data_IF_413281130804
#
_entry.id   IF_413281130804
#
_cell.length_a   1.000
_cell.length_b   1.000
_cell.length_c   1.000
_cell.angle_alpha   90.00
_cell.angle_beta   90.00
_cell.angle_gamma   90.00
#
_symmetry.space_group_name_H-M   'P 1'
#
loop_
_entity.id
_entity.type
_entity.pdbx_description
1 polymer ?
#
# COMPACT_ATOMS: atom_id res chain seq x y z
N UNK A 1 -20.34 -13.34 14.23
CA UNK A 1 -19.06 -12.42 14.50
C UNK A 1 -18.94 -12.23 13.43
N UNK A 2 -18.86 -10.82 12.69
CA UNK A 2 -18.60 -10.41 11.37
C UNK A 2 -16.87 -10.26 11.11
N UNK A 3 -17.14 -10.94 10.01
CA UNK A 3 -15.37 -11.48 9.26
C UNK A 3 -14.16 -9.69 8.98
N UNK A 4 -13.40 -10.34 9.81
CA UNK A 4 -12.64 -8.46 9.70
C UNK A 4 -12.53 -8.47 7.96
N UNK A 5 -12.47 -9.11 7.54
CA UNK A 5 -12.11 -8.87 5.69
C UNK A 5 -13.61 -8.71 5.44
N UNK A 6 -14.94 -8.65 6.02
CA UNK A 6 -16.18 -8.33 5.13
C UNK A 6 -16.36 -6.53 5.35
N UNK A 7 -15.73 -6.29 6.94
CA UNK A 7 -15.65 -5.29 7.39
C UNK A 7 -14.73 -4.12 6.42
N UNK A 8 -13.38 -4.83 6.74
CA UNK A 8 -12.76 -3.93 5.75
C UNK A 8 -13.42 -4.09 4.12
N UNK A 9 -13.68 -4.87 3.35
CA UNK A 9 -14.39 -4.81 1.58
C UNK A 9 -15.83 -3.77 1.92
N UNK A 10 -16.42 -3.72 2.92
CA UNK A 10 -17.60 -3.20 3.12
C UNK A 10 -17.19 -1.63 3.28
N UNK A 11 -16.04 -1.30 4.05
CA UNK A 11 -15.48 0.42 4.03
C UNK A 11 -14.55 0.63 2.90
N UNK A 12 -14.11 -0.50 2.58
CA UNK A 12 -13.28 -0.28 1.43
C UNK A 12 -14.45 0.65 -0.39
N UNK A 13 -15.50 -0.55 -0.35
CA UNK A 13 -16.78 0.19 -1.09
C UNK A 13 -17.21 1.26 -1.28
N UNK A 14 -17.41 1.28 0.26
CA UNK A 14 -18.49 2.70 0.60
C UNK A 14 -17.38 3.24 0.04
N UNK A 15 -16.01 3.94 0.67
CA UNK A 15 -15.32 5.02 0.35
C UNK A 15 -14.89 4.63 -1.37
N UNK A 16 -14.88 4.06 -1.97
CA UNK A 16 -14.84 4.08 -3.48
C UNK A 16 -16.29 4.47 -4.26
N UNK A 17 -17.20 4.21 -3.74
CA UNK A 17 -18.38 4.48 -4.53
C UNK A 17 -19.21 6.14 -3.77
N UNK A 18 -18.87 6.41 -2.61
CA UNK A 18 -19.09 8.07 -2.31
C UNK A 18 -17.83 8.68 -2.03
N UNK A 19 -16.92 8.04 -1.84
CA UNK A 19 -15.48 9.32 -2.00
C UNK A 19 -15.16 9.82 -0.70
N UNK A 20 -15.90 8.99 0.29
CA UNK A 20 -15.54 9.05 1.60
C UNK A 20 -14.72 8.58 2.41
N UNK A 21 -13.79 9.17 2.85
CA UNK A 21 -12.71 7.96 3.80
C UNK A 21 -13.24 7.42 5.39
N UNK A 22 -14.18 8.10 5.40
CA UNK A 22 -14.31 7.98 6.97
C UNK A 22 -14.65 6.18 7.20
N UNK A 23 -15.04 5.95 6.24
CA UNK A 23 -15.34 4.44 6.64
C UNK A 23 -14.17 3.42 6.54
N UNK A 24 -12.85 3.86 6.12
CA UNK A 24 -11.93 3.00 6.07
C UNK A 24 -11.48 3.57 7.39
N UNK A 25 -11.23 4.79 7.80
CA UNK A 25 -10.32 5.13 9.04
C UNK A 25 -11.57 4.45 10.17
N UNK A 26 -12.91 4.18 10.54
CA UNK A 26 -13.33 3.91 11.33
C UNK A 26 -12.61 2.11 11.20
N UNK A 27 -13.05 1.61 10.07
CA UNK A 27 -12.86 0.29 10.07
C UNK A 27 -10.94 -0.16 10.72
N UNK A 28 -10.28 0.86 10.50
CA UNK A 28 -9.04 0.27 10.79
C UNK A 28 -8.93 0.71 12.50
N UNK A 29 -9.78 1.05 13.41
CA UNK A 29 -10.02 1.02 14.73
C UNK A 29 -10.23 -0.54 15.01
N UNK A 30 -11.42 -0.86 14.25
CA UNK A 30 -11.51 -2.28 14.40
C UNK A 30 -10.44 -3.59 13.81
N UNK A 31 -9.54 -2.94 13.15
CA UNK A 31 -8.45 -4.02 12.72
C UNK A 31 -7.44 -4.23 13.52
N UNK A 32 -7.46 -2.71 14.04
CA UNK A 32 -6.38 -2.78 15.03
C UNK A 32 -6.38 -3.58 16.32
N UNK A 33 -7.48 -3.64 17.42
CA UNK A 33 -7.70 -4.58 17.75
C UNK A 33 -8.19 -6.14 17.89
N UNK A 34 -7.97 -6.71 16.28
CA UNK A 34 -8.15 -7.85 16.37
C UNK A 34 -7.15 -8.57 15.17
N UNK A 35 -6.31 -7.56 14.31
CA UNK A 35 -4.78 -8.07 14.18
C UNK A 35 -4.07 -7.92 15.21
N UNK A 36 -2.87 -8.38 14.57
CA UNK A 36 -1.66 -8.22 15.82
C UNK A 36 -0.91 -6.67 15.64
N UNK A 37 -1.51 -5.28 15.74
CA UNK A 37 -1.02 -4.33 15.06
C UNK A 37 -1.38 -3.86 16.89
N UNK A 38 -1.92 -3.90 17.47
CA UNK A 38 -1.62 -4.03 19.13
C UNK A 38 -0.37 -4.25 19.77
N UNK A 39 0.39 -4.94 19.52
CA UNK A 39 1.61 -5.47 19.53
C UNK A 39 2.88 -5.08 19.03
N UNK A 40 2.64 -3.47 17.85
CA UNK A 40 3.23 -2.87 17.60
C UNK A 40 3.26 -1.74 18.37
N UNK A 41 4.29 -1.12 18.31
CA UNK A 41 4.62 -0.31 19.41
C UNK A 41 4.36 1.31 18.80
N UNK A 42 3.79 2.14 19.04
CA UNK A 42 2.94 3.45 18.76
C UNK A 42 4.57 4.41 18.00
N UNK A 43 5.88 3.78 18.41
CA UNK A 43 6.81 4.60 17.83
C UNK A 43 7.58 3.88 16.48
N UNK A 44 6.61 2.77 16.17
CA UNK A 44 6.71 2.24 14.89
C UNK A 44 5.74 2.55 13.79
N UNK A 45 4.80 2.82 14.75
CA UNK A 45 3.41 3.26 13.68
C UNK A 45 3.87 4.67 12.84
N UNK A 46 4.90 5.68 13.40
CA UNK A 46 5.15 6.36 13.11
C UNK A 46 6.79 6.15 13.02
N UNK A 47 7.47 5.55 12.02
CA UNK A 47 8.64 5.30 12.61
C UNK A 47 10.20 6.28 12.35
N UNK A 48 9.12 7.09 12.25
CA UNK A 48 10.56 8.18 12.17
C UNK A 48 10.09 9.47 13.33
N UNK A 49 10.92 10.42 14.08
CA UNK A 49 10.42 11.66 14.48
C UNK A 49 10.37 13.07 13.86
N UNK A 50 11.03 12.21 12.26
CA UNK A 50 10.74 14.04 11.78
C UNK A 50 9.13 14.19 10.92
N UNK A 51 8.46 13.29 10.59
CA UNK A 51 7.40 12.81 10.15
C UNK A 51 5.91 13.70 10.46
N UNK A 52 5.10 14.05 9.76
CA UNK A 52 3.80 14.62 10.74
C UNK A 52 2.88 13.35 10.69
N UNK A 53 2.63 13.20 12.12
CA UNK A 53 2.73 11.66 12.82
C UNK A 53 1.02 11.50 11.87
N UNK A 54 0.12 12.98 12.27
CA UNK A 54 -1.17 12.53 11.36
C UNK A 54 -1.62 12.08 10.51
N UNK A 55 -0.66 12.60 9.33
CA UNK A 55 -0.34 12.27 7.66
C UNK A 55 -0.46 10.86 7.57
N UNK A 56 0.62 10.16 8.47
CA UNK A 56 1.86 8.96 8.27
C UNK A 56 0.27 8.37 8.75
N UNK A 57 0.14 8.20 10.30
CA UNK A 57 -0.93 7.35 10.99
C UNK A 57 -2.36 7.32 9.84
N UNK A 58 -2.74 8.34 9.26
CA UNK A 58 -4.27 8.70 9.02
C UNK A 58 -3.76 7.67 6.98
N UNK A 59 -2.83 7.92 6.24
CA UNK A 59 -2.58 7.13 5.19
C UNK A 59 -2.27 5.87 5.13
N UNK A 60 -1.45 5.38 5.83
CA UNK A 60 -1.15 4.03 6.44
C UNK A 60 -2.45 3.15 6.96
N UNK A 61 -3.06 3.71 7.85
CA UNK A 61 -4.36 2.98 7.97
C UNK A 61 -5.55 2.59 6.63
N UNK A 62 -5.81 3.80 5.84
CA UNK A 62 -6.45 3.57 4.69
C UNK A 62 -6.05 2.79 4.04
N UNK A 63 -4.66 2.91 3.60
CA UNK A 63 -3.64 1.33 2.75
C UNK A 63 -3.70 0.33 3.68
N UNK A 64 -3.93 0.01 4.97
CA UNK A 64 -4.31 -1.24 5.64
C UNK A 64 -5.40 -1.94 5.24
N UNK A 65 -6.54 -1.02 5.38
CA UNK A 65 -7.81 -1.56 5.59
C UNK A 65 -8.28 -1.69 4.02
N UNK A 66 -7.29 -1.53 3.07
CA UNK A 66 -7.36 -1.57 1.87
C UNK A 66 -6.74 -2.98 1.20
N UNK A 67 -5.66 -3.39 1.80
CA UNK A 67 -4.90 -4.84 1.63
C UNK A 67 -6.12 -5.55 2.28
N UNK A 68 -6.32 -5.41 3.58
CA UNK A 68 -7.36 -6.06 4.21
C UNK A 68 -8.60 -6.74 3.58
N UNK A 69 -9.07 -6.02 2.81
CA UNK A 69 -10.29 -5.87 2.06
C UNK A 69 -9.90 -6.87 0.68
N UNK A 70 -8.73 -7.48 0.61
CA UNK A 70 -8.01 -8.21 -0.50
C UNK A 70 -7.78 -9.38 0.25
N UNK A 71 -7.92 -9.41 1.15
CA UNK A 71 -7.52 -10.80 1.91
C UNK A 71 -8.92 -11.45 2.50
N UNK A 72 -8.64 -12.85 2.99
CA UNK A 72 -7.50 -13.53 2.22
C UNK A 72 -7.20 -13.95 0.51
N UNK A 73 -6.59 -13.66 0.29
CA UNK A 73 -6.65 -13.75 -1.60
C UNK A 73 -7.21 -14.78 -1.77
N UNK A 74 -7.02 -16.44 -1.07
CA UNK A 74 -7.51 -17.58 -1.93
C UNK A 74 -8.92 -17.68 -1.75
N UNK A 75 -9.65 -16.93 -0.44
CA UNK A 75 -11.24 -16.75 -0.30
C UNK A 75 -11.80 -15.66 -1.54
N UNK A 76 -11.30 -14.63 -2.06
CA UNK A 76 -11.68 -13.65 -2.47
C UNK A 76 -12.68 -14.04 -3.45
N UNK A 77 -12.58 -15.03 -4.43
CA UNK A 77 -13.64 -15.51 -5.30
C UNK A 77 -14.94 -15.80 -5.26
N UNK A 78 -15.06 -15.62 -3.93
CA UNK A 78 -16.31 -15.66 -3.27
C UNK A 78 -16.66 -14.35 -2.43
N UNK A 79 -16.06 -13.32 -2.50
CA UNK A 79 -16.22 -12.08 -1.76
C UNK A 79 -17.11 -11.41 -2.86
N UNK A 80 -18.30 -10.10 -2.21
CA UNK A 80 -18.91 -9.36 -3.24
C UNK A 80 -18.00 -8.77 -4.15
N UNK A 81 -18.99 -8.20 -5.26
CA UNK A 81 -18.12 -7.30 -6.24
C UNK A 81 -17.86 -6.04 -5.50
N UNK A 82 -17.06 -5.43 -5.89
CA UNK A 82 -16.48 -4.46 -5.46
C UNK A 82 -17.22 -3.07 -6.45
N UNK A 83 -17.03 -3.06 -7.41
CA UNK A 83 -17.86 -2.07 -8.47
C UNK A 83 -18.22 -2.36 -9.52
N UNK A 84 -18.74 -1.81 -9.79
CA UNK A 84 -19.45 -2.04 -11.84
C UNK A 84 -18.92 -3.85 -12.84
N UNK A 85 -19.09 -4.36 -12.14
CA UNK A 85 -18.55 -6.20 -12.47
C UNK A 85 -17.12 -6.62 -12.03
N UNK A 86 -16.32 -5.57 -11.22
CA UNK A 86 -15.16 -5.71 -10.54
C UNK A 86 -15.60 -6.21 -9.55
N UNK A 87 -14.55 -7.43 -8.84
CA UNK A 87 -14.46 -8.14 -7.95
C UNK A 87 -13.64 -7.66 -7.43
N UNK A 88 -13.10 -8.12 -5.73
CA UNK A 88 -12.14 -7.86 -5.08
C UNK A 88 -10.89 -8.99 -5.43
N UNK A 89 -11.17 -9.98 -6.17
CA UNK A 89 -10.55 -10.99 -6.79
C UNK A 89 -10.04 -10.41 -8.15
N UNK A 90 -10.39 -9.65 -8.69
CA UNK A 90 -10.57 -9.01 -10.36
C UNK A 90 -8.67 -7.85 -9.78
N UNK A 91 -8.55 -7.19 -8.32
CA UNK A 91 -8.36 -6.14 -8.39
C UNK A 91 -7.39 -6.51 -7.34
N UNK A 92 -6.87 -7.70 -6.61
CA UNK A 92 -5.80 -8.39 -6.09
C UNK A 92 -5.19 -8.83 -7.74
N UNK A 93 -5.83 -9.79 -8.13
CA UNK A 93 -5.04 -10.33 -9.41
C UNK A 93 -4.46 -9.55 -11.05
N UNK A 94 -5.27 -7.99 -10.73
CA UNK A 94 -4.77 -6.62 -11.35
C UNK A 94 -3.31 -6.51 -10.85
N UNK A 95 -3.78 -6.05 -9.45
CA UNK A 95 -2.18 -5.31 -9.01
C UNK A 95 -1.17 -6.38 -9.03
N UNK A 96 -1.18 -7.95 -8.96
CA UNK A 96 -0.08 -8.70 -9.11
C UNK A 96 0.37 -8.66 -10.46
N UNK A 97 -0.90 -8.61 -11.33
CA UNK A 97 -0.32 -8.78 -12.41
C UNK A 97 0.50 -7.22 -12.87
N UNK A 98 0.59 -6.19 -12.20
CA UNK A 98 0.93 -4.54 -12.40
C UNK A 98 2.50 -5.00 -12.10
N UNK A 99 2.09 -5.67 -11.05
CA UNK A 99 4.03 -6.07 -10.79
C UNK A 99 4.41 -6.54 -11.87
N UNK A 100 3.87 -7.81 -12.23
CA UNK A 100 4.58 -8.78 -12.69
C UNK A 100 5.19 -8.37 -14.47
N UNK A 101 4.24 -7.87 -14.89
CA UNK A 101 3.95 -7.57 -16.28
C UNK A 101 3.64 -6.59 -16.63
N UNK A 102 3.61 -5.58 -15.71
CA UNK A 102 4.12 -3.69 -16.20
C UNK A 102 2.56 -3.50 -15.97
N UNK A 103 1.12 -3.81 -16.00
CA UNK A 103 0.31 -3.40 -16.71
C UNK A 103 -0.58 -3.72 -15.44
N UNK A 104 -1.79 -2.73 -15.46
CA UNK A 104 -2.90 -2.48 -14.55
C UNK A 104 -4.12 -2.77 -15.51
N UNK A 105 -4.84 -4.33 -15.98
CA UNK A 105 -5.91 -3.79 -17.04
C UNK A 105 -6.47 -5.09 -16.96
N UNK A 106 -7.82 -4.98 -17.64
CA UNK A 106 -8.71 -5.92 -17.58
C UNK A 106 -8.46 -6.91 -18.11
N UNK A 107 -7.75 -7.31 -18.75
CA UNK A 107 -6.74 -8.46 -19.36
C UNK A 107 -6.35 -9.52 -18.25
N UNK A 108 -5.89 -9.32 -17.49
CA UNK A 108 -5.71 -9.99 -16.11
C UNK A 108 -6.48 -10.23 -15.19
N UNK A 109 -7.73 -9.83 -15.36
CA UNK A 109 -8.74 -9.69 -14.78
C UNK A 109 -9.80 -11.24 -14.59
N UNK A 110 -9.75 -11.96 -14.10
CA UNK A 110 -10.45 -13.22 -14.68
C UNK A 110 -12.29 -12.80 -14.71
N UNK A 111 -12.75 -12.16 -13.55
CA UNK A 111 -14.05 -12.15 -14.10
C UNK A 111 -14.22 -10.57 -14.67
N UNK A 112 -14.11 -9.89 -14.59
CA UNK A 112 -14.12 -8.38 -15.40
C UNK A 112 -13.89 -8.55 -17.05
N UNK A 113 -13.01 -9.33 -17.05
CA UNK A 113 -12.64 -9.46 -18.81
C UNK A 113 -13.81 -9.91 -19.56
N UNK A 114 -14.75 -10.86 -18.62
CA UNK A 114 -16.22 -11.59 -19.12
C UNK A 114 -17.19 -10.23 -19.37
N UNK A 115 -17.25 -9.01 -18.31
CA UNK A 115 -18.30 -8.04 -18.16
C UNK A 115 -17.86 -6.85 -19.15
N UNK A 116 -16.82 -6.40 -19.55
CA UNK A 116 -16.48 -5.39 -20.25
C UNK A 116 -17.15 -3.94 -19.27
N UNK A 117 -15.78 -3.66 -18.60
CA UNK A 117 -16.03 -2.69 -17.63
C UNK A 117 -15.00 -1.49 -17.88
N UNK A 118 -14.78 -0.90 -18.99
CA UNK A 118 -14.21 0.13 -18.94
C UNK A 118 -14.01 1.70 -17.79
N UNK A 119 -15.42 2.03 -17.94
CA UNK A 119 -15.73 3.25 -17.18
C UNK A 119 -15.59 2.45 -15.67
N UNK A 120 -15.99 1.55 -15.10
CA UNK A 120 -15.49 1.27 -13.80
C UNK A 120 -13.57 0.76 -13.57
N UNK A 121 -13.45 0.47 -14.86
CA UNK A 121 -11.60 0.70 -14.40
C UNK A 121 -10.88 1.82 -14.26
N UNK A 122 -11.41 2.84 -15.07
CA UNK A 122 -11.00 4.35 -14.57
C UNK A 122 -11.20 4.59 -12.98
N UNK A 123 -12.52 4.64 -12.59
CA UNK A 123 -12.61 5.03 -11.29
C UNK A 123 -12.24 4.09 -10.89
N UNK A 124 -11.83 2.35 -10.86
CA UNK A 124 -10.60 1.82 -9.59
C UNK A 124 -9.58 2.79 -9.67
N UNK A 125 -8.93 3.04 -10.93
CA UNK A 125 -7.40 3.42 -10.97
C UNK A 125 -7.11 4.98 -10.69
N UNK A 126 -8.11 5.51 -10.40
CA UNK A 126 -8.28 7.08 -9.62
C UNK A 126 -8.59 7.05 -8.37
N UNK A 127 -9.25 5.38 -7.68
CA UNK A 127 -9.46 5.44 -6.13
C UNK A 127 -7.90 4.69 -5.87
N UNK A 128 -6.78 3.78 -6.72
CA UNK A 128 -5.75 3.22 -6.31
C UNK A 128 -4.57 4.84 -6.40
N UNK A 129 -5.10 5.68 -7.24
CA UNK A 129 -4.28 6.43 -6.89
C UNK A 129 -4.39 7.84 -5.95
N UNK A 130 -5.33 7.47 -5.41
CA UNK A 130 -5.18 8.83 -4.19
C UNK A 130 -5.13 8.43 -3.04
N UNK A 131 -5.45 6.62 -2.89
CA UNK A 131 -4.63 5.44 -1.79
C UNK A 131 -2.63 5.48 -1.86
N UNK A 132 -2.31 6.26 -3.37
CA UNK A 132 -1.25 6.33 -3.33
C UNK A 132 -0.45 5.06 -3.97
N UNK A 133 -1.61 3.61 -4.68
CA UNK A 133 -0.46 2.55 -5.00
C UNK A 133 -0.12 3.20 -6.22
N UNK A 134 -0.82 4.30 -7.53
CA UNK A 134 -0.90 4.03 -8.49
C UNK A 134 -0.06 5.57 -8.70
N UNK A 135 0.50 5.75 -10.50
CA UNK A 135 0.76 7.10 -10.89
C UNK A 135 0.75 6.97 -11.97
N UNK A 136 0.45 7.94 -12.68
CA UNK A 136 0.05 8.20 -14.36
C UNK A 136 0.12 6.23 -15.18
N UNK A 137 -0.51 5.34 -14.74
CA UNK A 137 -1.13 4.35 -14.91
C UNK A 137 -0.13 2.98 -14.29
N UNK A 138 0.86 3.25 -13.97
CA UNK A 138 2.23 2.69 -13.25
C UNK A 138 1.72 2.68 -11.49
N UNK A 139 2.68 1.32 -11.27
CA UNK A 139 3.00 1.66 -9.80
C UNK A 139 3.76 1.97 -9.18
N UNK A 140 3.64 2.76 -8.12
CA UNK A 140 4.18 3.56 -7.10
C UNK A 140 5.38 2.53 -5.96
N UNK A 141 6.56 2.79 -5.79
CA UNK A 141 6.77 1.81 -4.83
C UNK A 141 5.84 1.29 -3.70
N UNK A 142 5.08 2.28 -2.55
CA UNK A 142 4.01 1.20 -2.02
C UNK A 142 2.90 0.43 -2.43
N UNK A 143 2.72 1.17 -3.99
CA UNK A 143 2.15 -0.51 -5.03
C UNK A 143 3.30 -1.22 -5.38
N UNK A 144 4.26 -1.18 -5.69
CA UNK A 144 5.21 -2.38 -6.01
C UNK A 144 4.86 -2.99 -4.39
N UNK A 145 4.95 -2.63 -3.19
CA UNK A 145 4.68 -3.14 -2.09
C UNK A 145 3.20 -4.42 -1.58
N UNK A 146 2.32 -3.14 -2.16
CA UNK A 146 1.13 -4.29 -2.04
C UNK A 146 1.23 -5.07 -2.75
N UNK A 147 1.62 -4.99 -4.11
CA UNK A 147 1.32 -6.17 -4.99
C UNK A 147 2.37 -7.57 -4.60
N UNK A 148 3.76 -7.25 -4.10
CA UNK A 148 4.57 -8.13 -3.28
C UNK A 148 3.88 -8.65 -2.51
N UNK A 149 3.14 -8.05 -1.42
CA UNK A 149 2.26 -8.63 -0.03
C UNK A 149 1.39 -9.52 -0.65
N UNK A 150 0.97 -9.47 -1.76
CA UNK A 150 -0.59 -9.86 -1.82
C UNK A 150 0.09 -11.21 -2.67
N UNK A 151 1.50 -11.07 -3.72
CA UNK A 151 1.51 -12.15 -4.19
C UNK A 151 2.34 -13.42 -3.03
N UNK A 152 3.03 -12.77 -1.88
CA UNK A 152 3.27 -13.87 -1.02
C UNK A 152 1.78 -14.27 -0.18
N UNK A 153 1.21 -13.33 0.22
CA UNK A 153 -0.29 -14.18 0.40
C UNK A 153 -0.75 -14.91 -0.43
N UNK A 154 -0.97 -14.75 -1.24
CA UNK A 154 -1.20 -16.10 -2.26
C UNK A 154 -0.71 -17.29 -1.58
N UNK A 155 0.54 -17.39 -1.94
CA UNK A 155 1.80 -18.65 -1.67
C UNK A 155 1.33 -18.76 -0.09
N UNK A 156 1.70 -17.79 0.59
CA UNK A 156 1.47 -18.58 1.91
C UNK A 156 0.56 -19.24 2.69
N UNK A 157 -0.59 -18.58 2.10
CA UNK A 157 -2.14 -18.88 2.39
C UNK A 157 -2.27 -18.66 4.23
N UNK A 158 -1.50 -17.57 4.55
CA UNK A 158 -1.73 -16.99 6.01
C UNK A 158 -2.06 -15.32 5.77
N UNK A 159 -2.29 -14.53 6.77
CA UNK A 159 -2.74 -13.34 7.03
C UNK A 159 -1.56 -12.32 7.25
N UNK A 160 -0.47 -13.23 7.81
CA UNK A 160 0.53 -12.14 8.18
C UNK A 160 1.55 -11.13 7.41
N UNK A 161 1.05 -10.84 5.93
CA UNK A 161 1.53 -10.76 4.99
C UNK A 161 0.60 -8.90 5.26
N UNK A 162 -0.68 -8.90 5.84
CA UNK A 162 -1.22 -7.71 6.22
C UNK A 162 -0.33 -6.90 6.86
N UNK A 163 0.27 -7.64 8.36
CA UNK A 163 1.28 -7.15 9.24
C UNK A 163 2.48 -6.63 8.44
N UNK A 164 2.79 -7.14 7.56
CA UNK A 164 4.52 -7.24 7.01
C UNK A 164 4.14 -5.91 5.87
N UNK A 165 2.79 -5.55 5.50
CA UNK A 165 1.91 -4.49 4.50
C UNK A 165 1.92 -3.59 5.29
N UNK A 166 1.21 -3.40 6.53
CA UNK A 166 1.22 -2.85 7.48
C UNK A 166 2.48 -1.95 7.52
N UNK A 167 3.58 -2.41 8.42
CA UNK A 167 4.62 -1.91 8.53
C UNK A 167 5.72 -1.06 7.47
N UNK A 168 5.16 -1.83 5.83
CA UNK A 168 5.78 -1.20 4.78
C UNK A 168 5.37 0.10 4.61
N UNK A 169 4.00 0.41 4.84
CA UNK A 169 3.46 1.04 4.35
C UNK A 169 3.69 2.19 5.52
N UNK A 170 3.81 2.13 6.86
CA UNK A 170 4.43 3.08 7.88
C UNK A 170 5.65 3.58 7.58
N UNK A 171 6.47 2.80 7.08
CA UNK A 171 7.58 3.36 6.26
C UNK A 171 7.93 3.97 4.70
N UNK A 172 7.36 3.90 4.56
CA UNK A 172 6.72 4.71 3.03
C UNK A 172 6.14 6.09 3.53
N UNK A 173 4.89 5.97 4.31
CA UNK A 173 4.18 7.46 4.47
C UNK A 173 5.10 8.05 5.70
N UNK A 174 5.99 7.37 6.85
CA UNK A 174 7.48 8.59 6.97
C UNK A 174 8.26 9.02 6.34
N UNK A 175 9.08 8.15 5.58
CA UNK A 175 9.64 8.56 4.31
C UNK A 175 9.06 9.85 3.77
N UNK A 176 8.02 9.55 2.83
CA UNK A 176 7.27 10.70 1.98
C UNK A 176 7.13 11.98 3.30
N UNK A 177 6.79 11.47 4.31
CA UNK A 177 6.41 13.00 4.90
C UNK A 177 7.85 13.52 5.67
N UNK A 178 8.90 13.07 5.45
CA UNK A 178 10.21 13.37 5.42
C UNK A 178 10.70 13.83 3.73
N UNK A 179 10.74 13.38 3.69
CA UNK A 179 10.91 14.51 1.74
C UNK A 179 10.37 15.53 1.67
N UNK A 180 8.51 15.39 1.76
CA UNK A 180 7.86 16.44 1.43
C UNK A 180 8.13 17.94 1.66
N UNK A 181 8.82 18.22 2.84
CA UNK A 181 9.57 19.52 3.38
C UNK A 181 11.32 19.88 3.20
N UNK A 182 11.82 19.16 2.02
CA UNK A 182 13.05 19.12 1.53
C UNK A 182 13.32 19.60 0.47
N UNK A 183 13.78 20.83 0.42
CA UNK A 183 14.59 21.55 -1.06
C UNK A 183 15.54 21.28 -1.16
N UNK A 184 15.85 19.76 -1.75
CA UNK A 184 16.91 18.96 -2.30
C UNK A 184 16.71 19.32 -3.83
N UNK A 185 18.10 19.07 -4.30
CA UNK A 185 18.62 19.21 -6.31
C UNK A 185 17.84 17.92 -6.40
N UNK A 186 17.27 17.57 -7.53
CA UNK A 186 17.10 16.37 -7.97
C UNK A 186 18.10 15.49 -7.81
N UNK A 187 19.30 15.61 -8.21
CA UNK A 187 20.23 14.31 -8.10
C UNK A 187 20.60 13.86 -6.87
N UNK A 188 20.15 14.78 -5.63
CA UNK A 188 20.30 13.99 -4.73
C UNK A 188 18.95 13.45 -4.01
N UNK A 189 17.85 13.54 -4.61
CA UNK A 189 16.85 13.03 -3.75
C UNK A 189 16.98 11.57 -3.34
N UNK A 190 17.70 10.50 -4.61
CA UNK A 190 17.26 9.31 -4.68
C UNK A 190 18.74 8.69 -3.35
N UNK A 191 19.49 9.56 -3.17
CA UNK A 191 20.95 9.10 -2.43
C UNK A 191 19.82 9.92 -0.62
N UNK A 192 18.76 10.59 -0.36
CA UNK A 192 18.29 11.13 0.89
C UNK A 192 17.40 9.87 0.96
N UNK A 193 16.62 9.78 0.18
CA UNK A 193 15.92 8.61 0.23
C UNK A 193 16.15 7.22 0.41
N UNK A 194 17.21 6.29 -0.03
CA UNK A 194 17.79 5.63 0.53
C UNK A 194 18.59 5.87 1.87
N UNK A 195 19.62 6.96 1.99
CA UNK A 195 19.90 7.11 3.53
C UNK A 195 18.84 7.34 4.44
N UNK A 196 17.45 8.04 4.31
CA UNK A 196 16.53 8.15 5.17
C UNK A 196 15.50 6.09 5.64
N UNK A 197 15.01 6.01 4.24
CA UNK A 197 14.84 4.87 4.49
C UNK A 197 15.58 3.66 5.15
N UNK A 198 16.82 3.81 5.33
CA UNK A 198 17.39 2.69 5.96
C UNK A 198 17.40 2.86 7.55
N UNK A 199 17.28 4.48 7.93
CA UNK A 199 17.44 5.11 9.31
C UNK A 199 15.97 4.70 9.59
N UNK A 200 14.95 5.13 8.66
CA UNK A 200 13.20 4.47 9.44
C UNK A 200 13.00 3.00 9.15
N UNK A 201 13.29 2.10 8.14
CA UNK A 201 13.57 0.35 8.38
C UNK A 201 14.28 0.22 9.32
N UNK A 202 15.26 0.42 9.98
CA UNK A 202 16.25 -0.22 10.84
C UNK A 202 15.65 0.00 11.84
N UNK A 203 14.75 0.89 12.57
CA UNK A 203 13.59 0.71 13.78
C UNK A 203 12.47 -0.07 13.86
N UNK A 204 12.09 -0.46 12.64
CA UNK A 204 10.91 -1.41 12.20
C UNK A 204 11.66 -3.09 12.45
N UNK A 205 13.17 -2.80 11.69
CA UNK A 205 13.77 -4.51 11.72
C UNK A 205 14.24 -4.68 13.55
N UNK A 206 13.94 -3.70 14.31
CA UNK A 206 15.00 -3.68 15.48
C UNK A 206 13.47 -4.11 16.12
N UNK A 207 12.29 -3.87 15.85
CA UNK A 207 10.91 -4.39 16.63
C UNK A 207 10.28 -6.04 16.25
N UNK A 208 10.82 -5.86 15.04
CA UNK A 208 10.72 -7.58 14.45
C UNK A 208 11.12 -8.41 15.10
N UNK A 209 12.78 -8.25 15.47
CA UNK A 209 13.04 -8.77 15.96
C UNK A 209 13.14 -9.13 17.27
N UNK A 210 12.73 -7.74 18.12
CA UNK A 210 12.34 -8.11 19.40
C UNK A 210 10.85 -8.21 19.49
N UNK A 211 10.12 -8.83 18.74
CA UNK A 211 8.57 -9.16 18.50
C UNK A 211 8.39 -10.09 19.81
N UNK A 212 6.77 -9.82 20.24
CA UNK A 212 6.69 -10.73 21.77
C UNK A 212 6.32 -12.08 20.96
N UNK A 213 5.91 -12.29 20.00
CA UNK A 213 5.14 -13.44 18.61
C UNK A 213 6.39 -13.99 18.62
N UNK A 214 6.69 -15.52 18.18
CA UNK A 214 7.90 -15.40 17.31
C UNK A 214 7.11 -15.64 15.51
N UNK A 215 6.45 -15.96 15.54
CA UNK A 215 5.21 -15.50 13.91
C UNK A 215 5.53 -14.16 13.71
N UNK A 216 5.32 -13.06 14.57
CA UNK A 216 5.73 -11.73 14.22
C UNK A 216 7.14 -11.31 13.97
N UNK A 217 8.08 -12.46 14.02
CA UNK A 217 9.44 -12.15 13.85
C UNK A 217 9.91 -12.28 12.66
N UNK A 218 9.08 -13.35 12.08
CA UNK A 218 9.45 -13.74 10.40
C UNK A 218 8.58 -12.75 9.61
N UNK A 219 7.88 -11.92 9.83
CA UNK A 219 7.07 -10.78 9.46
C UNK A 219 8.30 -10.04 8.26
N UNK A 220 8.00 -10.22 7.00
CA UNK A 220 8.71 -9.66 5.80
C UNK A 220 7.96 -7.93 5.42
N UNK A 221 8.61 -7.78 5.54
CA UNK A 221 8.37 -6.13 5.15
C UNK A 221 8.51 -6.04 3.39
N UNK A 222 7.41 -5.56 2.84
CA UNK A 222 7.51 -5.53 1.43
C UNK A 222 7.96 -4.35 0.85
N UNK A 223 8.24 -3.08 1.22
CA UNK A 223 8.75 -1.99 0.52
C UNK A 223 10.39 -2.75 1.15
N UNK A 224 10.89 -2.17 -0.20
CA UNK A 224 12.29 -1.87 -0.49
C UNK A 224 13.16 -0.58 -0.86
N UNK A 225 14.11 -0.68 -0.38
CA UNK A 225 15.01 0.55 -1.18
C UNK A 225 14.76 1.09 -2.46
N UNK A 226 14.59 0.16 -3.32
CA UNK A 226 14.20 0.24 -4.50
C UNK A 226 12.76 1.21 -4.71
N UNK A 227 11.72 0.55 -3.92
CA UNK A 227 10.49 0.86 -4.00
C UNK A 227 10.72 2.76 -3.12
N UNK A 228 11.49 2.52 -2.09
CA UNK A 228 11.74 4.21 -1.61
C UNK A 228 12.31 5.44 -2.75
N UNK A 229 13.23 4.85 -3.45
CA UNK A 229 13.64 5.51 -4.38
C UNK A 229 12.67 5.86 -5.25
N UNK A 230 11.73 5.16 -5.73
CA UNK A 230 11.21 5.12 -7.15
C UNK A 230 9.50 6.43 -6.32
N UNK A 231 9.12 6.44 -5.13
CA UNK A 231 8.39 7.03 -4.41
C UNK A 231 8.98 8.50 -4.31
N UNK A 232 9.78 8.74 -3.79
CA UNK A 232 10.90 10.14 -3.66
C UNK A 232 11.02 10.69 -5.52
N UNK A 233 11.12 10.14 -6.43
CA UNK A 233 11.29 10.52 -7.41
C UNK A 233 10.19 10.56 -7.80
N UNK A 234 8.77 10.25 -7.97
CA UNK A 234 7.39 10.58 -8.40
C UNK A 234 7.10 11.73 -7.59
N UNK A 235 7.33 11.89 -6.19
CA UNK A 235 6.97 12.90 -5.03
C UNK A 235 7.60 14.39 -5.34
N UNK A 236 8.94 14.07 -6.24
CA UNK A 236 9.92 15.48 -6.52
C UNK A 236 9.43 15.38 -8.02
N UNK A 237 8.83 15.27 -8.70
CA UNK A 237 8.57 15.66 -10.50
C UNK A 237 7.09 16.42 -9.51
N UNK A 238 5.99 15.55 -8.91
CA UNK A 238 5.07 16.36 -8.46
C UNK A 238 5.29 17.91 -8.12
N UNK A 239 5.88 18.03 -7.30
CA UNK A 239 6.40 19.07 -6.64
C UNK A 239 7.18 20.41 -7.67
N UNK A 240 7.67 19.55 -8.32
CA UNK A 240 8.36 20.58 -9.80
C UNK A 240 7.35 20.76 -11.43
N UNK A 241 6.40 19.62 -10.90
CA UNK A 241 5.24 20.00 -12.15
C UNK A 241 6.14 19.44 -13.57
N UNK A 242 6.98 18.39 -13.30
CA UNK A 242 7.74 18.09 -14.75
C UNK A 242 7.78 16.42 -15.09
N UNK A 243 7.88 16.55 -16.28
CA UNK A 243 7.21 15.27 -17.40
C UNK A 243 8.61 14.26 -16.58
N UNK A 244 8.43 13.27 -16.59
CA UNK A 244 9.09 11.77 -16.27
C UNK A 244 10.16 11.86 -16.91
N UNK A 245 10.21 12.38 -18.54
CA UNK A 245 11.07 12.43 -19.36
C UNK A 245 12.44 13.13 -19.02
N UNK A 246 12.31 13.95 -18.34
CA UNK A 246 13.38 14.90 -17.69
C UNK A 246 14.31 14.58 -16.92
N UNK A 247 13.93 13.24 -16.33
CA UNK A 247 14.85 12.83 -15.37
C UNK A 247 15.87 12.03 -15.86
N UNK A 248 17.11 12.22 -15.77
CA UNK A 248 18.40 11.64 -15.69
C UNK A 248 18.88 11.42 -15.19
N UNK A 249 19.07 9.81 -14.89
CA UNK A 249 20.31 9.09 -14.32
C UNK A 249 21.74 9.64 -14.51
N UNK A 250 21.65 10.39 -13.69
CA UNK A 250 23.03 10.82 -14.00
C UNK A 250 24.51 9.42 -13.53
N UNK A 251 24.94 8.96 -14.35
CA UNK A 251 25.69 8.05 -14.14
C UNK A 251 27.37 8.72 -14.18
#
# INVERSE_FOLDING_TARGET
MENIFEEARRATKEALLNEDWSPMDNAFLSLVNKLDFNLIPDSIRVPSPYADKEAVLRQTARQTVFIASLSPVFDLPRAPPLLGGITFYDVAEGLMAAYMFGEFSIRYMPIARKKGTSTTLHRLKKFLEKLGFFKDGGLTGIGQALAKALIYGALKHGTIYIVGFYLSAAVANALMSELSFMEVERHQIMMEAIARYKRIRQAVDDWIKGAPKLYLRDTIIFYGWEDAVKDAIIAKNLAENVEETDFRFTL
#
